data_IF_733650991706
#
_entry.id   IF_733650991706
#
_cell.length_a   1.000
_cell.length_b   1.000
_cell.length_c   1.000
_cell.angle_alpha   90.00
_cell.angle_beta   90.00
_cell.angle_gamma   90.00
#
_symmetry.space_group_name_H-M   'P 1'
#
loop_
_entity.id
_entity.type
_entity.pdbx_description
1 polymer ?
#
# COMPACT_ATOMS: atom_id res chain seq x y z
N UNK A 1 28.18 52.03 -37.34
CA UNK A 1 28.87 51.71 -36.45
C UNK A 1 28.57 52.12 -34.95
N UNK A 2 28.08 52.06 -34.12
CA UNK A 2 28.02 52.52 -32.86
C UNK A 2 29.20 51.77 -31.78
N UNK A 3 30.01 53.10 -30.91
CA UNK A 3 30.57 52.54 -30.26
C UNK A 3 30.16 51.72 -28.94
N UNK A 4 30.84 50.55 -28.97
CA UNK A 4 31.32 49.48 -27.56
C UNK A 4 31.25 50.24 -26.41
N UNK A 5 30.71 50.61 -25.52
CA UNK A 5 31.25 50.78 -24.13
C UNK A 5 31.39 49.41 -22.64
N UNK A 6 33.07 49.79 -22.27
CA UNK A 6 33.19 48.45 -21.57
C UNK A 6 32.83 48.65 -20.38
N UNK A 7 32.56 47.39 -20.07
CA UNK A 7 31.78 46.99 -18.59
C UNK A 7 32.63 47.39 -17.58
N UNK A 8 32.09 47.88 -16.53
CA UNK A 8 32.85 48.27 -15.29
C UNK A 8 32.98 47.42 -14.20
N UNK A 9 33.16 46.02 -14.61
CA UNK A 9 33.53 45.04 -13.54
C UNK A 9 34.95 44.83 -12.85
N UNK A 10 35.77 45.48 -12.26
CA UNK A 10 37.22 45.50 -11.55
C UNK A 10 36.55 45.80 -10.01
N UNK A 11 35.93 45.53 -9.17
CA UNK A 11 36.49 46.34 -8.06
C UNK A 11 37.06 45.65 -6.58
N UNK A 12 38.10 46.03 -6.74
CA UNK A 12 39.27 45.36 -5.78
C UNK A 12 38.59 45.50 -4.67
N UNK A 13 38.78 43.95 -3.64
CA UNK A 13 38.13 44.13 -2.20
C UNK A 13 39.34 43.93 -1.62
N UNK A 14 39.75 44.38 -0.50
CA UNK A 14 40.58 44.86 0.29
C UNK A 14 40.41 43.65 1.44
N UNK A 15 41.52 43.36 1.37
CA UNK A 15 41.93 42.00 2.69
C UNK A 15 41.96 42.55 3.53
N UNK A 16 40.55 42.03 4.56
CA UNK A 16 40.75 42.31 5.80
C UNK A 16 40.75 41.03 6.93
N UNK A 17 42.36 41.49 7.20
CA UNK A 17 42.84 40.53 8.07
C UNK A 17 41.67 40.31 9.31
N UNK A 18 40.97 38.91 9.53
CA UNK A 18 40.65 39.01 10.90
C UNK A 18 40.63 37.55 11.63
N UNK A 19 41.91 38.00 12.63
CA UNK A 19 42.54 37.39 13.68
C UNK A 19 41.68 35.87 14.10
N UNK A 20 42.14 34.64 13.35
CA UNK A 20 41.55 33.14 13.79
C UNK A 20 41.67 33.05 15.46
N UNK A 21 40.12 33.59 16.34
CA UNK A 21 39.75 32.84 17.83
C UNK A 21 39.80 31.51 17.12
N UNK A 22 40.89 30.74 18.14
CA UNK A 22 40.44 29.60 18.39
C UNK A 22 39.52 29.06 19.51
N UNK A 23 38.04 28.92 19.44
CA UNK A 23 37.07 28.86 20.22
C UNK A 23 37.82 27.34 20.62
N UNK A 24 38.18 26.98 21.75
CA UNK A 24 38.24 25.59 22.47
C UNK A 24 36.95 25.47 22.92
N UNK A 25 36.12 24.69 21.99
CA UNK A 25 35.05 23.72 22.28
C UNK A 25 35.14 22.66 23.50
N UNK A 26 35.37 23.06 25.03
CA UNK A 26 35.18 22.00 25.63
C UNK A 26 33.94 20.89 25.37
N UNK A 27 34.34 19.72 24.83
CA UNK A 27 33.74 18.48 24.45
C UNK A 27 33.25 18.28 25.82
N UNK A 28 31.85 18.81 26.43
CA UNK A 28 31.00 18.67 27.09
C UNK A 28 30.00 17.43 26.47
N UNK A 29 29.87 16.20 27.01
CA UNK A 29 28.93 15.33 26.47
C UNK A 29 27.78 15.46 26.24
N UNK A 30 26.81 16.10 24.86
CA UNK A 30 25.48 15.87 25.06
C UNK A 30 25.44 14.27 24.06
N UNK A 31 25.16 13.20 25.21
CA UNK A 31 24.26 11.85 24.77
C UNK A 31 23.04 12.73 24.26
N UNK A 32 22.58 13.39 22.98
CA UNK A 32 21.62 13.18 22.46
C UNK A 32 20.92 11.73 22.50
N UNK A 33 19.60 11.96 23.08
CA UNK A 33 18.69 10.58 22.54
C UNK A 33 18.08 10.32 21.01
N UNK A 34 19.52 9.52 20.65
CA UNK A 34 18.95 9.01 19.24
C UNK A 34 17.69 7.81 19.24
N UNK A 35 16.90 8.61 19.94
CA UNK A 35 16.12 7.74 20.20
C UNK A 35 14.54 9.19 19.85
N UNK A 36 14.41 8.82 18.39
CA UNK A 36 13.37 9.43 17.94
C UNK A 36 13.21 9.73 16.65
N UNK A 37 13.68 8.59 15.74
CA UNK A 37 13.49 8.56 14.04
C UNK A 37 13.04 7.02 13.93
N UNK A 38 12.17 6.70 15.12
CA UNK A 38 11.20 5.45 14.77
C UNK A 38 10.00 6.38 13.38
N UNK A 39 10.53 6.51 12.14
CA UNK A 39 10.03 6.51 11.26
C UNK A 39 8.60 6.30 11.21
N UNK A 40 7.53 6.68 10.92
CA UNK A 40 6.47 6.35 10.83
C UNK A 40 6.21 5.42 9.43
N UNK A 41 6.87 4.42 10.06
CA UNK A 41 6.75 2.69 8.67
C UNK A 41 5.34 2.60 9.40
N UNK A 42 4.14 3.36 8.08
CA UNK A 42 3.39 2.88 7.46
C UNK A 42 3.17 1.27 7.59
N UNK A 43 2.26 1.14 9.14
CA UNK A 43 2.00 -0.43 9.41
C UNK A 43 1.88 -1.05 8.37
N UNK A 44 2.17 -2.02 8.08
CA UNK A 44 1.47 -2.97 6.75
C UNK A 44 0.51 -3.78 7.31
N UNK A 45 0.45 -4.65 6.71
CA UNK A 45 -0.83 -5.89 7.05
C UNK A 45 0.08 -6.98 7.62
N UNK A 46 -0.13 -7.41 9.21
CA UNK A 46 0.16 -8.11 9.59
C UNK A 46 -0.08 -9.86 9.53
N UNK A 47 0.44 -10.83 9.24
CA UNK A 47 -0.37 -12.07 9.94
C UNK A 47 -1.09 -12.10 11.64
N UNK A 48 -1.98 -12.38 11.48
CA UNK A 48 -3.15 -12.66 12.65
C UNK A 48 -4.34 -10.97 12.59
N UNK A 49 -3.52 -10.01 11.45
CA UNK A 49 -4.25 -8.93 11.53
C UNK A 49 -5.59 -9.68 11.32
N UNK A 50 -6.53 -8.59 11.55
CA UNK A 50 -7.99 -8.96 10.59
C UNK A 50 -8.61 -7.79 10.14
N UNK A 51 -9.73 -8.21 9.18
CA UNK A 51 -9.93 -7.67 8.39
C UNK A 51 -11.30 -5.92 8.84
N UNK A 52 -11.63 -5.22 8.15
CA UNK A 52 -12.67 -4.44 8.69
C UNK A 52 -13.16 -3.95 7.35
N UNK A 53 -14.70 -3.50 6.95
CA UNK A 53 -14.70 -2.24 5.88
C UNK A 53 -14.38 -1.48 5.77
N UNK A 54 -14.09 -1.09 4.37
CA UNK A 54 -13.65 0.28 4.49
C UNK A 54 -14.77 1.50 5.23
N UNK A 55 -15.67 1.42 5.02
CA UNK A 55 -16.89 2.42 5.21
C UNK A 55 -17.52 2.58 6.24
N UNK A 56 -17.23 1.12 7.26
CA UNK A 56 -18.25 0.88 8.23
C UNK A 56 -17.96 1.87 9.09
N UNK A 57 -19.72 2.26 9.56
CA UNK A 57 -20.01 3.39 10.90
C UNK A 57 -19.81 3.00 12.06
N UNK A 58 -19.03 3.72 12.75
CA UNK A 58 -19.00 3.36 14.00
C UNK A 58 -17.59 2.38 14.38
N UNK A 59 -17.59 1.53 15.73
CA UNK A 59 -16.91 0.40 15.87
C UNK A 59 -16.11 -0.47 14.93
N UNK A 60 -14.51 -0.01 14.65
CA UNK A 60 -13.96 -1.21 13.29
C UNK A 60 -14.65 -2.96 13.97
N UNK A 61 -15.53 -3.67 13.10
CA UNK A 61 -15.87 -5.16 13.47
C UNK A 61 -15.00 -5.83 12.27
N UNK A 62 -14.37 -6.74 13.34
CA UNK A 62 -14.28 -7.94 12.11
C UNK A 62 -14.98 -8.73 10.94
N UNK A 63 -14.78 -8.64 10.06
CA UNK A 63 -15.36 -9.15 8.76
C UNK A 63 -15.49 -10.83 8.66
N UNK A 64 -16.58 -11.44 8.67
CA UNK A 64 -16.76 -12.72 8.44
C UNK A 64 -16.76 -12.95 7.41
N UNK A 65 -16.70 -14.58 6.91
CA UNK A 65 -17.19 -15.11 5.42
C UNK A 65 -18.98 -14.86 4.90
N UNK A 66 -19.27 -14.93 5.93
CA UNK A 66 -20.55 -14.83 6.04
C UNK A 66 -21.17 -13.33 5.43
N UNK A 67 -20.80 -12.12 5.79
CA UNK A 67 -20.36 -10.43 5.44
C UNK A 67 -20.32 -10.73 4.12
N UNK A 68 -19.68 -11.75 3.11
CA UNK A 68 -19.67 -11.50 1.52
C UNK A 68 -20.23 -11.89 1.12
N UNK A 69 -21.07 -11.10 0.29
CA UNK A 69 -21.82 -11.66 -1.02
C UNK A 69 -21.21 -12.19 -1.66
N UNK A 70 -21.56 -13.20 -2.69
CA UNK A 70 -20.83 -14.35 -3.63
C UNK A 70 -20.89 -13.26 -4.83
N UNK A 71 -19.90 -13.03 -5.59
CA UNK A 71 -19.80 -11.97 -6.85
C UNK A 71 -19.75 -10.85 -6.47
N UNK A 72 -19.78 -9.79 -5.19
CA UNK A 72 -19.78 -8.83 -5.06
C UNK A 72 -18.34 -8.22 -3.95
N UNK A 73 -17.84 -7.17 -4.70
CA UNK A 73 -16.01 -6.69 -4.16
C UNK A 73 -16.69 -5.97 -2.84
N UNK A 74 -15.86 -6.21 -2.19
CA UNK A 74 -15.99 -5.25 -0.74
C UNK A 74 -14.56 -4.88 -0.75
N UNK A 75 -14.25 -3.67 -0.04
CA UNK A 75 -13.12 -3.00 0.39
C UNK A 75 -13.35 -2.91 1.78
N UNK A 76 -11.76 -3.02 2.05
CA UNK A 76 -11.40 -3.15 3.20
C UNK A 76 -9.99 -2.86 3.68
N UNK A 77 -9.70 -3.17 4.90
CA UNK A 77 -8.55 -2.63 5.79
C UNK A 77 -7.86 -3.57 6.90
N UNK A 78 -6.68 -3.40 6.47
CA UNK A 78 -6.38 -4.34 7.86
C UNK A 78 -6.54 -3.92 9.42
N UNK A 79 -6.66 -4.75 10.24
CA UNK A 79 -6.83 -4.28 11.31
C UNK A 79 -6.34 -4.91 12.44
N UNK A 80 -5.46 -4.17 13.67
CA UNK A 80 -4.99 -5.18 14.91
C UNK A 80 -5.78 -5.06 15.66
N UNK A 81 -6.63 -6.27 16.36
CA UNK A 81 -7.52 -6.30 17.33
C UNK A 81 -6.63 -6.32 18.22
N UNK A 82 -5.05 -6.39 18.77
CA UNK A 82 -4.92 -6.04 19.99
C UNK A 82 -4.54 -4.57 20.63
N UNK A 83 -4.44 -3.96 19.10
CA UNK A 83 -4.35 -2.28 19.75
C UNK A 83 -5.45 -1.71 19.62
N UNK A 84 -6.68 -2.52 18.37
CA UNK A 84 -7.81 -1.55 18.12
C UNK A 84 -7.59 -0.46 17.27
N UNK A 85 -6.50 -1.25 16.33
CA UNK A 85 -5.89 -0.16 15.39
C UNK A 85 -6.52 -0.23 13.81
N UNK A 86 -7.15 0.10 13.19
CA UNK A 86 -7.28 -0.11 11.44
C UNK A 86 -6.26 0.51 10.84
N UNK A 87 -5.51 0.10 10.42
CA UNK A 87 -4.47 -0.06 9.37
C UNK A 87 -4.50 1.33 8.20
N UNK A 88 -5.18 2.10 8.11
CA UNK A 88 -5.77 2.95 6.96
C UNK A 88 -5.06 4.06 6.76
N UNK A 89 -4.06 4.29 7.27
CA UNK A 89 -2.76 5.75 7.32
C UNK A 89 -2.34 5.28 5.79
N UNK A 90 -2.44 4.11 5.58
CA UNK A 90 -1.57 3.85 4.19
C UNK A 90 -2.80 3.21 2.82
N UNK A 91 -3.06 3.84 1.56
CA UNK A 91 -3.86 3.50 0.50
C UNK A 91 -3.03 2.57 0.20
N UNK A 92 -1.77 2.16 0.44
CA UNK A 92 -1.27 0.89 -0.24
C UNK A 92 -1.92 -0.65 0.57
N UNK A 93 -2.63 0.02 2.17
CA UNK A 93 -3.20 -1.24 2.73
C UNK A 93 -4.45 -1.58 2.54
N UNK A 94 -5.03 -1.05 1.53
CA UNK A 94 -6.15 -1.31 0.91
C UNK A 94 -6.71 -2.66 0.58
N UNK A 95 -7.77 -3.29 0.29
CA UNK A 95 -7.38 -5.02 0.51
C UNK A 95 -8.70 -4.92 -0.67
N UNK A 96 -9.26 -5.48 -1.45
CA UNK A 96 -10.26 -5.84 -2.50
C UNK A 96 -11.03 -7.08 -2.09
N UNK A 97 -11.96 -7.43 -1.23
CA UNK A 97 -12.18 -8.84 -1.28
C UNK A 97 -13.40 -9.13 -1.64
N UNK A 98 -12.90 -10.51 -2.36
CA UNK A 98 -14.09 -11.04 -3.38
C UNK A 98 -14.53 -12.47 -2.77
N UNK A 99 -16.06 -13.23 -2.59
CA UNK A 99 -16.21 -14.40 -2.33
C UNK A 99 -16.75 -15.40 -3.31
N UNK A 100 -16.17 -16.12 -3.90
CA UNK A 100 -16.44 -17.29 -5.03
C UNK A 100 -16.87 -18.49 -4.14
N UNK A 101 -17.42 -19.63 -5.03
CA UNK A 101 -17.35 -21.07 -4.67
C UNK A 101 -15.64 -21.75 -5.24
N UNK A 102 -15.69 -22.51 -3.90
CA UNK A 102 -14.23 -22.69 -4.33
C UNK A 102 -13.72 -23.67 -5.10
N UNK A 103 -14.51 -24.51 -5.89
CA UNK A 103 -14.38 -25.28 -7.03
C UNK A 103 -14.15 -24.23 -8.23
N UNK A 104 -13.97 -23.26 -8.39
CA UNK A 104 -14.20 -22.24 -9.19
C UNK A 104 -12.50 -21.84 -9.37
N UNK A 105 -11.75 -22.34 -8.41
CA UNK A 105 -10.49 -21.41 -8.20
C UNK A 105 -9.57 -22.74 -8.54
N UNK A 106 -8.21 -22.41 -9.41
CA UNK A 106 -7.27 -23.05 -9.38
C UNK A 106 -6.79 -23.14 -8.04
N UNK A 107 -5.87 -24.73 -7.84
CA UNK A 107 -5.37 -25.32 -6.57
C UNK A 107 -4.16 -23.94 -5.64
N UNK A 108 -3.72 -23.37 -6.43
CA UNK A 108 -2.52 -22.25 -6.00
C UNK A 108 -3.43 -21.20 -5.36
N UNK A 109 -4.20 -20.39 -6.34
CA UNK A 109 -5.61 -19.54 -5.53
C UNK A 109 -6.25 -19.80 -4.69
N UNK A 110 -6.97 -21.53 -4.26
CA UNK A 110 -7.65 -21.30 -3.19
C UNK A 110 -6.66 -21.95 -2.33
N UNK A 111 -5.16 -22.29 -2.06
CA UNK A 111 -4.39 -22.22 -0.92
C UNK A 111 -4.40 -20.83 -0.15
N UNK A 112 -4.60 -19.93 -0.68
CA UNK A 112 -4.62 -18.37 -0.47
C UNK A 112 -6.01 -17.77 -0.46
N UNK A 113 -7.09 -18.67 0.22
CA UNK A 113 -8.20 -17.95 0.08
C UNK A 113 -8.40 -18.56 1.73
N UNK A 114 -9.72 -18.37 1.91
CA UNK A 114 -10.25 -18.80 3.66
C UNK A 114 -11.75 -18.38 3.07
N UNK A 115 -12.34 -19.96 3.42
CA UNK A 115 -14.13 -20.13 3.11
C UNK A 115 -14.53 -19.46 1.66
N UNK A 116 -13.83 -19.38 0.76
CA UNK A 116 -13.99 -18.90 -0.69
C UNK A 116 -13.61 -17.64 -0.83
N UNK A 117 -12.57 -17.02 0.22
CA UNK A 117 -12.77 -15.37 0.18
C UNK A 117 -11.37 -15.61 -0.27
N UNK A 118 -11.35 -14.35 -1.60
CA UNK A 118 -10.06 -13.95 -1.97
C UNK A 118 -9.90 -12.71 -1.46
N UNK A 119 -8.81 -12.31 -1.35
CA UNK A 119 -8.18 -10.96 -0.71
C UNK A 119 -6.61 -10.45 -1.68
N UNK A 120 -7.24 -9.14 -2.52
CA UNK A 120 -6.03 -8.79 -3.43
C UNK A 120 -5.73 -7.73 -2.64
N UNK A 121 -4.57 -7.03 -3.32
CA UNK A 121 -4.75 -5.47 -2.95
C UNK A 121 -5.74 -4.57 -4.39
N UNK A 122 -5.86 -3.15 -3.35
CA UNK A 122 -7.13 -2.70 -4.63
C UNK A 122 -6.83 -1.73 -5.25
N UNK A 123 -5.35 -2.07 -5.46
CA UNK A 123 -4.37 -0.77 -5.66
C UNK A 123 -3.58 -1.22 -6.82
N UNK A 124 -3.74 -0.95 -7.88
CA UNK A 124 -3.74 -1.37 -9.90
C UNK A 124 -2.15 -1.21 -9.69
N UNK A 125 -1.60 -2.27 -10.32
CA UNK A 125 0.23 -2.33 -10.16
C UNK A 125 0.47 -1.59 -11.61
N UNK A 126 -0.41 -0.98 -12.13
CA UNK A 126 0.14 -0.09 -13.19
C UNK A 126 0.72 1.33 -13.17
N UNK A 127 -0.25 2.00 -12.03
CA UNK A 127 -0.51 3.88 -11.53
C UNK A 127 -0.77 3.84 -10.74
N UNK A 128 -0.90 2.77 -9.71
CA UNK A 128 -1.58 2.77 -8.42
C UNK A 128 -2.93 3.02 -8.20
N UNK A 129 -4.30 3.48 -9.44
CA UNK A 129 -5.28 3.46 -9.44
C UNK A 129 -6.13 2.57 -8.14
N UNK A 130 -7.12 3.12 -8.03
CA UNK A 130 -8.41 1.75 -7.05
C UNK A 130 -8.65 1.04 -8.33
N UNK A 131 -9.02 -0.34 -7.98
CA UNK A 131 -9.44 -1.40 -8.37
C UNK A 131 -10.78 -2.03 -7.49
N UNK A 132 -11.94 -1.77 -7.58
CA UNK A 132 -12.77 -2.31 -7.20
C UNK A 132 -14.13 -2.34 -7.75
N UNK A 133 -14.10 -2.64 -9.10
CA UNK A 133 -15.47 -3.00 -9.95
C UNK A 133 -14.73 -4.48 -10.46
N UNK A 134 -16.45 -5.53 -10.39
CA UNK A 134 -16.03 -6.49 -10.84
C UNK A 134 -16.97 -6.27 -12.00
N UNK A 135 -16.89 -7.14 -12.73
CA UNK A 135 -17.37 -7.35 -14.22
C UNK A 135 -17.56 -8.32 -14.21
N UNK A 136 -18.88 -9.55 -14.00
CA UNK A 136 -19.21 -10.98 -13.45
C UNK A 136 -19.38 -11.50 -14.92
N UNK A 137 -20.04 -10.67 -16.26
CA UNK A 137 -19.34 -11.18 -17.52
C UNK A 137 -18.58 -11.91 -18.05
N UNK A 138 -17.31 -11.58 -17.69
CA UNK A 138 -15.98 -11.33 -17.73
C UNK A 138 -15.43 -12.00 -17.23
N UNK A 139 -15.96 -12.11 -15.28
CA UNK A 139 -15.27 -12.26 -14.50
C UNK A 139 -13.68 -12.01 -14.43
N UNK A 140 -13.74 -10.45 -14.71
CA UNK A 140 -12.97 -9.70 -14.20
C UNK A 140 -12.81 -8.60 -13.15
N UNK A 141 -11.85 -8.46 -12.32
CA UNK A 141 -11.85 -6.77 -12.01
C UNK A 141 -10.58 -5.97 -12.61
N UNK A 142 -11.68 -4.73 -12.52
CA UNK A 142 -11.45 -3.79 -13.75
C UNK A 142 -10.81 -2.61 -12.97
N UNK A 143 -9.08 -2.15 -13.68
CA UNK A 143 -8.84 -0.73 -13.03
C UNK A 143 -9.32 0.14 -14.72
N UNK A 144 -9.99 1.09 -13.98
CA UNK A 144 -10.90 2.25 -14.98
C UNK A 144 -10.16 2.80 -15.39
N UNK A 145 -8.60 3.56 -14.80
CA UNK A 145 -7.88 4.51 -15.00
C UNK A 145 -7.14 3.93 -16.59
N UNK A 146 -6.72 2.69 -16.85
CA UNK A 146 -6.33 2.27 -18.14
C UNK A 146 -7.16 0.90 -19.13
N UNK A 147 -7.78 0.70 -18.33
CA UNK A 147 -9.09 -0.22 -18.25
C UNK A 147 -8.17 -1.87 -18.44
N UNK A 148 -7.12 -1.84 -17.12
CA UNK A 148 -6.60 -3.11 -17.06
C UNK A 148 -7.73 -3.92 -16.49
N UNK A 149 -7.60 -5.09 -16.59
CA UNK A 149 -8.54 -6.50 -16.23
C UNK A 149 -7.58 -7.39 -15.63
N UNK A 150 -8.01 -7.73 -14.20
CA UNK A 150 -7.28 -8.56 -13.94
C UNK A 150 -8.33 -10.08 -13.32
N UNK A 151 -7.64 -11.20 -13.66
CA UNK A 151 -8.22 -12.35 -13.21
C UNK A 151 -7.75 -13.01 -11.71
N UNK A 152 -9.33 -12.60 -10.98
CA UNK A 152 -9.01 -13.04 -9.86
C UNK A 152 -9.12 -14.75 -9.51
N UNK A 153 -9.59 -15.28 -10.31
CA UNK A 153 -9.54 -16.75 -9.81
C UNK A 153 -7.92 -17.40 -10.36
N UNK A 154 -7.25 -16.71 -10.83
CA UNK A 154 -5.98 -17.01 -11.60
C UNK A 154 -5.26 -16.22 -10.55
N UNK A 155 -5.03 -16.43 -9.66
CA UNK A 155 -4.21 -15.42 -8.94
C UNK A 155 -4.12 -13.55 -9.07
N UNK A 156 -4.93 -13.30 -9.76
CA UNK A 156 -4.97 -11.83 -10.17
C UNK A 156 -4.03 -11.78 -11.42
N UNK A 157 -4.49 -12.51 -11.97
CA UNK A 157 -2.75 -12.26 -13.32
C UNK A 157 -3.73 -10.77 -14.78
N UNK A 158 -3.03 -10.73 -14.75
CA UNK A 158 -4.23 -9.57 -16.11
C UNK A 158 -3.93 -10.55 -17.26
N UNK A 159 -5.25 -9.98 -17.76
CA UNK A 159 -5.88 -10.59 -18.75
C UNK A 159 -5.87 -9.45 -19.47
N UNK A 160 -5.71 -8.41 -19.84
CA UNK A 160 -5.63 -7.69 -20.64
C UNK A 160 -5.31 -5.86 -19.70
N UNK A 161 -4.48 -5.08 -20.87
CA UNK A 161 -4.54 -3.52 -20.29
C UNK A 161 -2.73 -3.51 -20.06
N UNK A 162 -2.37 -2.38 -19.76
CA UNK A 162 -1.10 -2.01 -19.17
C UNK A 162 -0.55 -2.42 -18.04
N UNK A 163 -1.07 -2.85 -17.15
CA UNK A 163 -0.07 -3.33 -15.68
C UNK A 163 0.53 -4.27 -15.98
N UNK A 164 1.88 -4.05 -15.17
CA UNK A 164 3.09 -5.39 -16.00
C UNK A 164 2.99 -6.68 -15.16
N UNK A 165 2.26 -6.89 -14.17
CA UNK A 165 2.04 -7.55 -13.18
C UNK A 165 0.93 -7.67 -12.83
N UNK A 166 0.74 -8.97 -11.99
CA UNK A 166 -0.90 -9.33 -11.00
C UNK A 166 -0.83 -8.09 -9.97
N UNK A 167 -2.22 -8.63 -9.53
CA UNK A 167 -2.83 -7.91 -8.09
C UNK A 167 -2.29 -8.60 -6.99
N UNK A 168 -1.40 -8.28 -6.11
CA UNK A 168 -0.76 -9.10 -4.96
C UNK A 168 -1.64 -9.27 -3.99
N UNK A 169 -1.23 -10.80 -3.88
CA UNK A 169 -2.43 -11.58 -2.87
C UNK A 169 -2.43 -11.06 -1.40
N UNK A 170 -3.25 -11.05 -0.89
CA UNK A 170 -3.06 -11.41 0.80
C UNK A 170 -3.54 -12.32 1.09
N UNK A 171 -2.74 -13.41 1.64
CA UNK A 171 -3.24 -14.79 2.02
C UNK A 171 -4.26 -14.79 3.25
N UNK A 172 -5.05 -15.31 3.26
CA UNK A 172 -6.34 -14.94 4.48
C UNK A 172 -6.19 -16.78 5.22
N UNK A 173 -6.52 -16.81 6.48
CA UNK A 173 -7.26 -17.57 6.91
C UNK A 173 -8.44 -17.80 8.01
N UNK A 174 -8.84 -19.01 8.44
CA UNK A 174 -10.26 -18.59 9.56
C UNK A 174 -10.15 -18.61 10.84
N UNK A 175 -10.42 -17.92 11.76
CA UNK A 175 -10.45 -17.99 12.95
C UNK A 175 -12.19 -17.98 13.81
N UNK A 176 -12.65 -19.52 13.45
CA UNK A 176 -13.53 -19.48 13.41
C UNK A 176 -14.59 -19.18 11.65
N UNK A 177 -15.35 -18.41 11.92
CA UNK A 177 -15.59 -17.55 10.70
C UNK A 177 -15.33 -16.25 9.86
N UNK A 178 -14.15 -15.86 11.34
CA UNK A 178 -13.82 -14.59 10.87
C UNK A 178 -12.76 -14.66 10.08
N UNK A 179 -12.20 -13.50 8.68
CA UNK A 179 -11.23 -14.04 8.14
C UNK A 179 -9.74 -12.79 9.08
N UNK A 180 -9.25 -13.35 8.56
CA UNK A 180 -7.71 -13.17 9.25
C UNK A 180 -6.76 -13.40 7.99
N UNK A 181 -5.17 -12.24 8.52
CA UNK A 181 -4.55 -12.02 7.17
C UNK A 181 -3.79 -13.50 7.79
N UNK A 182 -3.32 -14.13 7.26
CA UNK A 182 -2.31 -15.26 6.94
C UNK A 182 -0.56 -15.29 6.95
N UNK A 183 -0.74 -13.60 6.06
CA UNK A 183 0.64 -13.01 5.94
C UNK A 183 0.69 -12.03 5.05
N UNK A 184 2.05 -11.69 4.35
CA UNK A 184 2.36 -10.64 4.05
C UNK A 184 1.59 -10.49 2.65
N UNK A 185 1.08 -9.56 1.68
CA UNK A 185 1.11 -9.48 0.42
C UNK A 185 2.30 -10.18 -0.25
N UNK A 186 1.83 -10.83 -1.18
CA UNK A 186 2.74 -11.82 -2.55
C UNK A 186 3.84 -11.03 -2.75
N UNK A 187 3.53 -9.63 -3.20
CA UNK A 187 4.51 -8.88 -3.91
C UNK A 187 3.96 -6.96 -3.57
N UNK A 188 4.59 -6.03 -3.30
CA UNK A 188 4.00 -5.04 -2.96
C UNK A 188 3.19 -4.30 -3.81
N UNK A 189 2.05 -4.03 -2.86
CA UNK A 189 1.61 -3.34 -3.76
C UNK A 189 1.49 -2.23 -4.22
N UNK A 190 1.06 -1.60 -5.33
CA UNK A 190 0.95 -0.06 -5.76
C UNK A 190 1.96 -0.53 -7.50
N UNK A 191 1.41 0.47 -7.94
CA UNK A 191 2.59 0.57 -9.51
C UNK A 191 3.88 0.45 -8.83
N UNK A 192 4.70 0.18 -10.33
CA UNK A 192 6.49 0.27 -10.31
C UNK A 192 6.26 1.92 -10.86
N UNK A 193 7.07 2.39 -10.30
CA UNK A 193 7.31 3.77 -10.27
C UNK A 193 8.33 3.70 -11.08
#
# INVERSE_FOLDING_TARGET
MPPVLPCPCLAEHPASGTRRRIIKITAAGLAAPWALAAGLAHAKPMAGDRLVEEDAEGAPTPLRVSDLRPGKPMLAFPFDAAKGEVRSDSRLNKVVLMRFAENEMNAETKARSAGGVLAFSAICTHQGCDVKTWLPKEQVLVCFCHSTKFLLLEGGSVASGPAPRALPVLPLSLDGDQLVIAGAFSTPPGGTA
#
